data_IF_400004552669
#
_entry.id   IF_400004552669
#
_cell.length_a   1.000
_cell.length_b   1.000
_cell.length_c   1.000
_cell.angle_alpha   90.00
_cell.angle_beta   90.00
_cell.angle_gamma   90.00
#
_symmetry.space_group_name_H-M   'P 1'
#
loop_
_entity.id
_entity.type
_entity.pdbx_description
1 polymer ?
#
# COMPACT_ATOMS: atom_id res chain seq x y z
N UNK A 1 8.71 17.47 -4.08
CA UNK A 1 9.00 16.24 -4.03
C UNK A 1 9.83 15.50 -5.35
N UNK A 2 11.09 15.06 -5.50
CA UNK A 2 11.94 14.78 -6.52
C UNK A 2 11.16 14.47 -7.57
N UNK A 3 11.16 14.81 -8.77
CA UNK A 3 9.80 13.91 -9.58
C UNK A 3 10.68 12.50 -10.15
N UNK A 4 11.89 12.26 -10.38
CA UNK A 4 12.48 11.03 -10.06
C UNK A 4 12.68 9.93 -9.37
N UNK A 5 12.33 9.62 -8.55
CA UNK A 5 12.29 8.17 -7.68
C UNK A 5 11.49 7.11 -8.19
N UNK A 6 10.60 7.61 -8.77
CA UNK A 6 9.27 6.45 -9.92
C UNK A 6 10.16 6.04 -11.02
N UNK A 7 11.81 6.35 -11.28
CA UNK A 7 12.76 5.87 -12.35
C UNK A 7 13.68 5.40 -11.92
N UNK A 8 13.67 4.81 -10.45
CA UNK A 8 14.75 4.23 -10.14
C UNK A 8 14.18 2.63 -9.81
N UNK A 9 15.30 1.48 -10.08
CA UNK A 9 14.94 -0.08 -10.41
C UNK A 9 15.22 -0.35 -8.98
N UNK A 10 14.28 -1.25 -8.86
CA UNK A 10 13.39 -1.75 -9.46
C UNK A 10 11.88 -0.90 -9.47
N UNK A 11 11.40 -0.38 -10.78
CA UNK A 11 10.29 0.45 -11.22
C UNK A 11 9.18 0.35 -10.52
N UNK A 12 8.84 -1.19 -10.41
CA UNK A 12 7.99 -1.72 -9.63
C UNK A 12 7.53 -0.95 -7.74
N UNK A 13 8.88 -1.38 -7.01
CA UNK A 13 9.08 -1.03 -5.84
C UNK A 13 8.63 0.65 -5.72
N UNK A 14 9.71 1.06 -6.51
CA UNK A 14 9.71 2.43 -6.34
C UNK A 14 8.31 3.21 -7.31
N UNK A 15 7.68 2.57 -7.59
CA UNK A 15 6.29 3.29 -8.15
C UNK A 15 5.42 3.14 -7.14
N UNK A 16 5.14 2.28 -6.31
CA UNK A 16 4.49 2.17 -4.93
C UNK A 16 5.06 3.15 -3.87
N UNK A 17 6.57 2.90 -3.64
CA UNK A 17 6.99 3.90 -2.97
C UNK A 17 6.49 5.44 -3.06
N UNK A 18 6.60 5.81 -4.07
CA UNK A 18 6.22 7.24 -4.48
C UNK A 18 4.61 7.58 -3.95
N UNK A 19 4.00 6.08 -4.46
CA UNK A 19 2.19 6.94 -4.38
C UNK A 19 1.81 6.42 -2.45
N UNK A 20 2.75 5.37 -1.68
CA UNK A 20 2.59 5.83 -0.30
C UNK A 20 3.65 6.87 0.24
N UNK A 21 4.36 7.26 -0.16
CA UNK A 21 5.18 9.17 0.23
C UNK A 21 3.84 10.48 0.09
N UNK A 22 2.76 10.38 -0.70
CA UNK A 22 1.84 11.37 -0.75
C UNK A 22 0.58 10.87 0.30
N UNK A 23 0.72 9.86 1.43
CA UNK A 23 -0.08 9.02 1.67
C UNK A 23 0.77 9.63 3.35
N UNK A 24 -0.20 10.62 4.25
CA UNK A 24 0.43 11.04 5.59
C UNK A 24 0.09 9.63 6.29
N UNK A 25 0.92 9.27 7.13
CA UNK A 25 1.02 7.81 8.10
C UNK A 25 1.63 8.33 8.86
N UNK A 26 2.03 9.13 10.00
CA UNK A 26 2.29 9.13 10.95
C UNK A 26 1.72 8.56 12.37
N UNK A 27 2.47 7.81 13.37
CA UNK A 27 1.82 7.01 14.25
C UNK A 27 0.39 7.39 14.74
N UNK A 28 -0.78 6.21 15.15
CA UNK A 28 -2.09 6.60 15.46
C UNK A 28 -2.79 7.34 14.18
N UNK A 29 -2.44 7.46 13.17
CA UNK A 29 -3.27 8.05 12.21
C UNK A 29 -2.92 7.06 10.60
N UNK A 30 -3.14 5.90 10.50
CA UNK A 30 -2.57 4.66 9.66
C UNK A 30 -4.44 4.75 8.59
N UNK A 31 -4.70 5.61 9.02
CA UNK A 31 -6.48 4.59 8.90
C UNK A 31 -6.48 5.36 7.20
N UNK A 32 -5.62 6.09 6.60
CA UNK A 32 -5.44 6.69 5.25
C UNK A 32 -4.86 5.31 4.29
N UNK A 33 -3.57 4.65 4.75
CA UNK A 33 -2.53 3.81 4.48
C UNK A 33 -3.17 2.63 4.22
N UNK A 34 -3.43 2.39 5.28
CA UNK A 34 -4.94 1.16 5.43
C UNK A 34 -5.64 0.74 4.48
N UNK A 35 -6.57 1.79 4.21
CA UNK A 35 -7.76 1.74 3.12
C UNK A 35 -6.65 2.04 2.33
N UNK A 36 -5.68 2.61 1.67
CA UNK A 36 -5.38 2.57 0.57
C UNK A 36 -4.59 1.47 0.29
N UNK A 37 -4.35 0.35 1.48
CA UNK A 37 -3.91 -1.21 1.28
C UNK A 37 -4.87 -2.21 1.06
N UNK A 38 -5.97 -2.00 1.74
CA UNK A 38 -7.25 -2.48 1.42
C UNK A 38 -8.00 -2.22 -0.07
N UNK A 39 -7.85 -1.21 -0.66
CA UNK A 39 -8.58 -0.89 -1.66
C UNK A 39 -7.44 -1.56 -2.89
N UNK A 40 -6.27 -1.33 -2.84
CA UNK A 40 -5.14 -2.37 -3.46
C UNK A 40 -5.55 -3.53 -3.24
N UNK A 41 -5.61 -4.75 -2.46
CA UNK A 41 -6.14 -5.25 -2.45
C UNK A 41 -7.21 -6.00 -3.16
N UNK A 42 -8.70 -5.43 -2.87
CA UNK A 42 -9.44 -5.29 -3.82
C UNK A 42 -9.33 -5.16 -5.01
N UNK A 43 -8.41 -4.57 -5.93
CA UNK A 43 -8.39 -3.87 -7.19
C UNK A 43 -7.86 -4.98 -7.83
N UNK A 44 -6.91 -5.89 -7.24
CA UNK A 44 -6.38 -7.34 -7.74
C UNK A 44 -6.65 -8.41 -7.49
N UNK A 45 -7.72 -8.11 -7.09
CA UNK A 45 -9.02 -9.28 -6.32
C UNK A 45 -8.24 -10.58 -5.77
N UNK A 46 -7.85 -10.01 -4.61
CA UNK A 46 -6.44 -10.37 -3.82
C UNK A 46 -7.67 -10.53 -2.57
N UNK A 47 -7.53 -11.50 -1.40
CA UNK A 47 -7.91 -11.59 -0.56
C UNK A 47 -7.38 -10.77 0.75
N UNK A 48 -8.39 -9.95 1.31
CA UNK A 48 -8.17 -9.06 1.40
C UNK A 48 -8.62 -8.52 3.06
N UNK A 49 -8.47 -8.37 4.17
CA UNK A 49 -9.09 -8.35 5.29
C UNK A 49 -7.94 -7.58 6.21
N UNK A 50 -8.95 -6.42 7.40
CA UNK A 50 -8.77 -5.71 8.54
C UNK A 50 -8.71 -6.53 9.70
N UNK A 51 -7.78 -6.25 11.20
CA UNK A 51 -8.67 -6.88 12.22
C UNK A 51 -9.19 -5.94 12.69
N UNK A 52 -9.21 -6.10 14.17
CA UNK A 52 -10.13 -5.27 15.15
C UNK A 52 -9.01 -4.13 15.35
N UNK A 53 -7.70 -4.20 15.54
CA UNK A 53 -6.84 -3.42 15.85
C UNK A 53 -6.24 -2.58 14.90
N UNK A 54 -6.39 -2.98 13.56
CA UNK A 54 -6.08 -2.08 11.88
C UNK A 54 -5.27 -2.55 11.32
N UNK A 55 -4.64 -4.41 11.69
CA UNK A 55 -3.38 -4.42 11.09
C UNK A 55 -4.16 -5.13 9.72
N UNK A 56 -3.53 -5.33 8.45
CA UNK A 56 -4.35 -5.25 7.57
C UNK A 56 -3.67 -6.71 6.71
N UNK A 57 -4.33 -7.47 6.30
CA UNK A 57 -3.69 -9.26 5.58
C UNK A 57 -4.33 -8.97 4.02
N UNK A 58 -3.20 -9.22 3.54
CA UNK A 58 -3.28 -9.47 1.78
C UNK A 58 -2.73 -11.07 1.37
N UNK A 59 -3.97 -11.70 0.93
CA UNK A 59 -3.42 -13.32 0.76
C UNK A 59 -3.57 -13.06 -0.99
N UNK A 60 -2.51 -13.57 -1.39
CA UNK A 60 -2.10 -14.33 -2.94
C UNK A 60 -2.16 -15.87 -3.04
N UNK A 61 -3.04 -16.40 -3.68
CA UNK A 61 -2.55 -17.76 -3.83
C UNK A 61 -1.36 -17.94 -4.62
N UNK A 62 -1.21 -19.54 -4.41
CA UNK A 62 0.20 -19.07 -5.57
C UNK A 62 -0.41 -19.68 -7.14
N UNK A 63 0.06 -19.19 -7.90
CA UNK A 63 0.31 -19.85 -9.35
C UNK A 63 0.79 -20.87 -9.76
#
# INVERSE_FOLDING_TARGET
MNKEISKLEPTIVWKYFDEILKIPRPSKKEEKIVKYLLDFGKEKNLETLQDEVGNVLIRKNAT
#
